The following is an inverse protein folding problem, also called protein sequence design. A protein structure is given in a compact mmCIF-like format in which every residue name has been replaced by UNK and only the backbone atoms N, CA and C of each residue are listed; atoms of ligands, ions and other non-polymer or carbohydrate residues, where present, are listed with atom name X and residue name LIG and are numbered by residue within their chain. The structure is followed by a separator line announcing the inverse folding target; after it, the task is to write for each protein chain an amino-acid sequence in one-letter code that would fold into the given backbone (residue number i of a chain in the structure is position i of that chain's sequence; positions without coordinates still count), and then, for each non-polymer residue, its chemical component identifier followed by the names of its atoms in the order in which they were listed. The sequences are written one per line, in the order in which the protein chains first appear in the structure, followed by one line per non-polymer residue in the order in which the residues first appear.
data_IF_203967964648
#
_entry.id   IF_203967964648
#
_cell.length_a   1.000
_cell.length_b   1.000
_cell.length_c   1.000
_cell.angle_alpha   90.00
_cell.angle_beta   90.00
_cell.angle_gamma   90.00
#
_symmetry.space_group_name_H-M   'P 1'
#
loop_
_entity.id
_entity.type
_entity.pdbx_description
1 polymer ?
#
# COMPACT_ATOMS: atom_id res chain seq x y z
N UNK A 1 33.89 3.40 1.19
CA UNK A 1 33.33 3.92 0.36
C UNK A 1 32.11 3.78 0.28
N UNK A 2 31.23 4.78 0.61
CA UNK A 2 29.74 4.81 -0.02
C UNK A 2 29.37 3.98 -1.17
N UNK A 3 28.51 3.22 -1.18
CA UNK A 3 27.80 2.33 -3.08
C UNK A 3 27.21 3.40 -3.51
N UNK A 4 27.37 3.66 -5.06
CA UNK A 4 26.56 4.70 -6.27
C UNK A 4 25.20 3.99 -6.26
N UNK A 5 24.25 5.01 -6.69
CA UNK A 5 23.35 4.72 -6.96
C UNK A 5 22.94 3.12 -7.82
N UNK A 6 24.17 3.39 -8.72
CA UNK A 6 23.86 2.36 -9.96
C UNK A 6 24.17 0.96 -9.17
N UNK A 7 24.92 0.89 -8.25
CA UNK A 7 25.28 0.17 -7.69
C UNK A 7 24.20 -0.87 -6.74
N UNK A 8 23.47 -0.05 -6.44
CA UNK A 8 22.19 -0.37 -5.30
C UNK A 8 21.39 -0.89 -6.89
N UNK A 9 20.46 -0.05 -7.48
CA UNK A 9 20.12 -0.59 -8.78
C UNK A 9 20.31 -2.30 -8.90
N UNK A 10 21.32 -1.83 -9.38
CA UNK A 10 21.84 -3.42 -10.05
C UNK A 10 22.10 -4.49 -9.05
N UNK A 11 22.48 -4.37 -7.51
CA UNK A 11 22.21 -5.40 -6.31
C UNK A 11 20.87 -6.20 -6.52
N UNK A 12 20.12 -5.23 -6.64
CA UNK A 12 18.66 -5.13 -5.96
C UNK A 12 18.08 -5.61 -6.98
N UNK A 13 17.94 -5.30 -8.04
CA UNK A 13 17.81 -6.07 -9.44
C UNK A 13 17.95 -7.74 -9.35
N UNK A 14 19.21 -8.01 -8.91
CA UNK A 14 19.28 -9.68 -8.91
C UNK A 14 18.29 -10.37 -7.66
N UNK A 15 17.53 -9.09 -6.68
CA UNK A 15 16.28 -10.07 -5.66
C UNK A 15 15.24 -10.93 -5.94
N UNK A 16 14.72 -11.96 -5.39
CA UNK A 16 13.43 -11.69 -5.69
C UNK A 16 12.43 -10.93 -5.55
N UNK A 17 11.21 -11.11 -6.58
CA UNK A 17 10.72 -10.07 -6.80
C UNK A 17 9.84 -9.25 -5.78
N UNK A 18 9.56 -10.22 -4.21
CA UNK A 18 8.95 -10.69 -3.30
C UNK A 18 9.67 -9.19 -2.24
N UNK A 19 10.57 -9.75 -2.55
CA UNK A 19 12.13 -9.11 -1.25
C UNK A 19 12.06 -8.11 -2.34
N UNK A 20 12.61 -7.62 -3.29
CA UNK A 20 12.68 -5.90 -4.00
C UNK A 20 11.00 -4.64 -3.19
N UNK A 21 10.04 -5.80 -3.54
CA UNK A 21 9.03 -4.85 -3.38
C UNK A 21 9.05 -4.51 -1.88
N UNK A 22 9.58 -5.43 -0.92
CA UNK A 22 9.41 -5.18 0.30
C UNK A 22 10.62 -3.95 0.81
N UNK A 23 11.75 -4.31 0.09
CA UNK A 23 12.59 -2.98 -0.14
C UNK A 23 12.23 -1.57 -0.14
N UNK A 24 11.14 -1.43 -1.35
CA UNK A 24 11.00 -0.33 -1.94
C UNK A 24 10.19 0.25 -0.83
N UNK A 25 8.96 -0.61 -0.10
CA UNK A 25 8.18 -0.06 1.06
C UNK A 25 8.79 0.46 1.68
N UNK A 26 9.78 -0.46 2.28
CA UNK A 26 11.12 0.14 3.49
C UNK A 26 11.52 1.40 3.21
N UNK A 27 12.09 1.76 2.24
CA UNK A 27 13.16 2.83 1.87
C UNK A 27 11.83 4.15 1.95
N UNK A 28 10.63 3.95 1.37
CA UNK A 28 9.30 4.73 0.86
C UNK A 28 9.26 5.44 2.37
N UNK A 29 8.41 4.21 2.86
CA UNK A 29 8.01 4.41 4.44
C UNK A 29 9.31 5.17 5.39
N UNK A 30 10.18 5.14 5.31
CA UNK A 30 11.90 5.48 5.90
C UNK A 30 11.69 7.10 5.25
N UNK A 31 11.43 7.30 4.13
CA UNK A 31 11.41 8.64 3.38
C UNK A 31 11.07 9.39 3.84
N UNK A 32 9.53 8.88 4.09
CA UNK A 32 8.09 9.65 4.55
C UNK A 32 8.40 10.23 6.26
N UNK A 33 9.16 10.04 7.06
CA UNK A 33 9.05 9.58 7.92
C UNK A 33 8.25 8.58 9.08
N UNK A 34 8.41 7.08 8.12
CA UNK A 34 7.47 6.08 9.19
C UNK A 34 5.73 7.11 8.45
N UNK A 35 4.80 6.27 9.53
CA UNK A 35 3.68 6.36 10.24
C UNK A 35 3.69 6.63 11.23
N UNK A 36 3.28 8.26 11.56
CA UNK A 36 3.26 8.61 13.16
C UNK A 36 1.63 7.87 13.52
N UNK A 37 2.31 7.56 14.56
CA UNK A 37 1.65 6.34 15.84
C UNK A 37 0.21 6.58 15.83
N UNK A 38 -0.28 7.50 15.96
CA UNK A 38 -1.63 8.33 16.40
C UNK A 38 -2.44 7.94 14.87
N UNK A 39 -1.95 8.51 13.49
CA UNK A 39 -2.02 7.99 12.14
C UNK A 39 -2.24 6.77 11.79
N UNK A 40 -1.45 5.66 12.09
CA UNK A 40 -1.50 4.07 12.51
C UNK A 40 -2.78 3.53 13.31
N UNK A 41 -2.44 4.18 14.37
CA UNK A 41 -3.89 4.08 15.53
C UNK A 41 -5.23 4.38 14.70
N UNK A 42 -5.32 5.08 14.25
CA UNK A 42 -7.07 5.67 13.93
C UNK A 42 -7.06 5.27 11.89
N UNK A 43 -6.21 5.09 11.72
CA UNK A 43 -6.12 3.69 10.25
C UNK A 43 -6.91 2.49 10.84
N UNK A 44 -6.27 2.06 11.96
CA UNK A 44 -6.38 0.31 12.18
C UNK A 44 -7.72 0.51 12.87
N UNK A 45 -8.13 1.73 14.06
CA UNK A 45 -9.20 2.26 14.29
C UNK A 45 -10.77 2.24 13.20
N UNK A 46 -9.86 3.22 12.04
CA UNK A 46 -11.27 2.85 11.24
C UNK A 46 -11.07 1.67 10.02
N UNK A 47 -10.18 1.12 9.92
CA UNK A 47 -10.35 -0.15 8.97
C UNK A 47 -11.15 -1.43 9.70
N UNK A 48 -11.12 -1.87 11.32
CA UNK A 48 -11.93 -2.34 11.72
C UNK A 48 -13.73 -2.01 12.49
N UNK A 49 -13.62 -0.59 12.23
CA UNK A 49 -15.25 0.13 12.03
C UNK A 49 -15.53 -0.26 10.68
N UNK A 50 -14.90 -0.13 9.81
CA UNK A 50 -15.19 -0.43 8.54
C UNK A 50 -15.37 -1.72 7.76
N UNK A 51 -14.73 -2.55 8.27
CA UNK A 51 -15.15 -4.06 8.78
C UNK A 51 -16.18 -4.91 9.41
N UNK A 52 -16.51 -4.39 10.28
CA UNK A 52 -17.60 -4.49 11.48
C UNK A 52 -19.09 -3.63 10.86
N UNK A 53 -18.86 -2.37 9.98
CA UNK A 53 -20.21 -2.27 9.11
C UNK A 53 -20.49 -2.65 8.05
N UNK A 54 -19.81 -3.76 7.49
CA UNK A 54 -19.88 -4.68 6.37
C UNK A 54 -20.11 -6.01 6.89
N UNK A 55 -19.67 -6.44 8.25
CA UNK A 55 -20.40 -7.56 8.60
C UNK A 55 -21.70 -7.50 9.27
N UNK A 56 -21.87 -6.47 9.83
CA UNK A 56 -23.52 -5.92 10.61
C UNK A 56 -24.35 -5.60 9.60
N UNK A 57 -24.37 -6.01 8.73
CA UNK A 57 -25.20 -5.08 7.29
C UNK A 57 -25.21 -3.74 7.53
N UNK A 58 -24.66 -3.11 7.90
CA UNK A 58 -24.38 -1.58 8.19
C UNK A 58 -23.94 -0.54 6.68
N UNK A 59 -23.13 -1.53 6.25
CA UNK A 59 -22.72 -0.76 4.73
C UNK A 59 -22.95 -2.15 3.68
N UNK A 60 -23.16 -1.43 2.20
CA UNK A 60 -22.63 -2.87 1.74
C UNK A 60 -21.69 -2.51 0.48
N UNK A 61 -21.13 -3.82 0.53
CA UNK A 61 -19.67 -3.44 -0.28
C UNK A 61 -19.96 -3.56 -1.98
N UNK A 62 -19.26 -3.33 -2.89
CA UNK A 62 -19.53 -3.47 -3.89
C UNK A 62 -18.40 -4.28 -4.71
N UNK A 63 -19.07 -5.63 -5.90
CA UNK A 63 -18.44 -6.50 -6.49
C UNK A 63 -16.92 -5.56 -6.98
N UNK A 64 -15.83 -5.89 -6.57
CA UNK A 64 -14.31 -5.64 -6.98
C UNK A 64 -14.54 -5.20 -8.82
N UNK A 65 -15.08 -6.29 -9.34
CA UNK A 65 -15.04 -6.09 -10.43
C UNK A 65 -15.72 -4.42 -11.20
N UNK A 66 -16.93 -4.62 -10.67
CA UNK A 66 -17.50 -3.01 -11.03
C UNK A 66 -16.93 -1.62 -10.19
N UNK A 67 -16.66 -1.98 -9.44
CA UNK A 67 -15.10 -0.87 -8.80
C UNK A 67 -14.41 -0.64 -9.27
N UNK A 68 -13.48 -1.94 -10.10
CA UNK A 68 -12.11 -1.31 -11.20
C UNK A 68 -12.57 -0.89 -12.43
N UNK A 69 -13.85 -0.94 -12.76
CA UNK A 69 -14.49 -0.90 -14.11
C UNK A 69 -15.04 0.48 -13.82
N UNK A 70 -15.66 0.95 -12.62
CA UNK A 70 -16.10 2.36 -13.03
C UNK A 70 -14.49 3.32 -12.54
N UNK A 71 -13.42 2.64 -12.02
CA UNK A 71 -12.25 3.73 -11.69
C UNK A 71 -11.50 3.29 -13.34
N UNK A 72 -11.57 2.81 -13.82
CA UNK A 72 -11.10 2.65 -15.39
C UNK A 72 -11.71 4.12 -16.19
N UNK A 73 -13.10 3.96 -16.12
CA UNK A 73 -13.78 5.28 -16.52
C UNK A 73 -13.23 6.30 -16.59
N UNK A 74 -13.05 6.99 -15.00
CA UNK A 74 -12.71 8.11 -14.29
C UNK A 74 -11.09 8.38 -14.70
N UNK A 75 -10.56 7.38 -14.87
CA UNK A 75 -8.94 7.58 -15.34
C UNK A 75 -8.61 7.82 -16.83
N UNK A 76 -9.64 7.04 -17.48
CA UNK A 76 -9.94 7.10 -19.16
C UNK A 76 -8.62 5.98 -19.71
N UNK A 77 -9.09 4.76 -18.75
CA UNK A 77 -8.56 3.40 -19.11
C UNK A 77 -9.32 2.67 -19.55
#
# INVERSE_FOLDING_TARGET
MPMTLDQIVDETRQLPQDVRAELVERILLSAHGGIAPPIEEAWTQETRRRVADIQNDHAKGIPLDDALDEARKRVGL
#
